data_IF_766188057537
#
_entry.id   IF_766188057537
#
_cell.length_a   1.000
_cell.length_b   1.000
_cell.length_c   1.000
_cell.angle_alpha   90.00
_cell.angle_beta   90.00
_cell.angle_gamma   90.00
#
_symmetry.space_group_name_H-M   'P 1'
#
loop_
_entity.id
_entity.type
_entity.pdbx_description
1 polymer ?
#
# COMPACT_ATOMS: atom_id res chain seq x y z
N UNK A 1 12.73 -20.20 -10.82
CA UNK A 1 12.83 -18.91 -10.95
C UNK A 1 12.59 -17.75 -9.24
N UNK A 2 13.44 -16.86 -9.50
CA UNK A 2 13.37 -15.58 -8.12
C UNK A 2 11.98 -15.32 -8.30
N UNK A 3 10.89 -15.29 -7.35
CA UNK A 3 9.89 -14.53 -7.17
C UNK A 3 10.16 -13.02 -7.15
N UNK A 4 9.57 -12.50 -8.46
CA UNK A 4 9.85 -10.64 -8.31
C UNK A 4 9.68 -10.28 -7.04
N UNK A 5 10.72 -9.53 -6.53
CA UNK A 5 10.32 -8.95 -5.11
C UNK A 5 9.29 -7.61 -5.15
N UNK A 6 8.83 -7.39 -6.62
CA UNK A 6 7.96 -6.67 -6.58
C UNK A 6 6.20 -6.85 -6.78
N UNK A 7 6.14 -8.07 -7.15
CA UNK A 7 4.93 -8.80 -6.72
C UNK A 7 4.73 -8.80 -5.24
N UNK A 8 5.34 -9.53 -4.45
CA UNK A 8 5.25 -9.86 -3.34
C UNK A 8 5.05 -8.23 -2.54
N UNK A 9 5.70 -6.91 -2.39
CA UNK A 9 5.39 -6.22 -1.77
C UNK A 9 3.88 -5.59 -2.41
N UNK A 10 3.69 -5.69 -3.66
CA UNK A 10 2.06 -4.94 -4.12
C UNK A 10 1.19 -5.76 -3.14
N UNK A 11 1.03 -7.40 -3.50
CA UNK A 11 0.42 -8.62 -2.19
C UNK A 11 -0.08 -7.78 -1.01
N UNK A 12 1.20 -7.28 -0.40
CA UNK A 12 1.35 -6.91 0.78
C UNK A 12 0.74 -5.90 0.96
N UNK A 13 1.00 -4.80 0.39
CA UNK A 13 -0.09 -3.78 0.68
C UNK A 13 -1.08 -3.60 0.03
N UNK A 14 -1.42 -4.81 -0.76
CA UNK A 14 -3.33 -4.65 -1.07
C UNK A 14 -3.56 -5.68 -0.05
N UNK A 15 -2.67 -6.43 0.49
CA UNK A 15 -3.16 -6.98 1.69
C UNK A 15 -3.69 -6.20 2.99
N UNK A 16 -2.93 -5.44 3.27
CA UNK A 16 -3.02 -4.31 4.32
C UNK A 16 -4.53 -3.20 4.17
N UNK A 17 -4.12 -2.70 3.09
CA UNK A 17 -5.39 -1.75 2.39
C UNK A 17 -7.01 -2.67 2.59
N UNK A 18 -6.91 -4.70 2.49
CA UNK A 18 -8.47 -4.86 2.50
C UNK A 18 -8.15 -5.04 4.28
N UNK A 19 -7.38 -5.62 5.32
CA UNK A 19 -7.49 -5.52 6.23
C UNK A 19 -8.24 -4.36 7.03
N UNK A 20 -7.41 -2.89 6.60
CA UNK A 20 -7.73 -2.03 7.00
C UNK A 20 -9.55 -1.71 6.74
N UNK A 21 -9.86 -2.12 5.70
CA UNK A 21 -11.59 -1.63 5.12
C UNK A 21 -12.31 -2.48 5.72
N UNK A 22 -11.84 -3.58 5.79
CA UNK A 22 -12.72 -4.58 7.10
C UNK A 22 -12.41 -4.30 7.96
N UNK A 23 -11.92 -3.47 8.96
CA UNK A 23 -12.18 -2.84 10.53
C UNK A 23 -12.63 -1.58 10.16
N UNK A 24 -12.66 -0.75 9.00
CA UNK A 24 -12.73 0.74 9.13
C UNK A 24 -14.10 1.25 7.59
N UNK A 25 -14.59 -0.06 7.18
CA UNK A 25 -15.36 0.14 5.74
C UNK A 25 -14.84 0.90 4.44
N UNK A 26 -15.82 1.40 4.24
CA UNK A 26 -15.16 1.51 2.35
C UNK A 26 -15.07 2.95 2.08
N UNK A 27 -15.21 3.78 3.45
CA UNK A 27 -15.59 5.42 3.49
C UNK A 27 -14.25 5.57 3.99
N UNK A 28 -13.06 5.39 3.21
CA UNK A 28 -11.48 5.66 3.58
C UNK A 28 -10.84 6.01 2.63
N UNK A 29 -10.21 7.14 2.38
CA UNK A 29 -9.51 7.47 1.26
C UNK A 29 -8.31 7.12 0.57
N UNK A 30 -7.98 6.01 -0.12
CA UNK A 30 -6.64 5.63 -0.92
C UNK A 30 -5.31 6.10 -0.12
N UNK A 31 -5.63 7.39 -0.17
CA UNK A 31 -4.62 7.95 0.97
C UNK A 31 -4.15 7.44 1.98
N UNK A 32 -5.20 7.67 2.95
CA UNK A 32 -5.45 7.00 4.33
C UNK A 32 -5.04 5.64 4.24
N UNK A 33 -5.36 4.82 3.49
CA UNK A 33 -5.07 3.14 3.71
C UNK A 33 -3.68 2.99 3.58
N UNK A 34 -3.13 4.06 2.42
CA UNK A 34 -1.44 4.02 2.28
C UNK A 34 -0.52 4.65 3.30
N UNK A 35 -0.76 5.90 4.24
CA UNK A 35 -0.74 5.91 5.08
C UNK A 35 -0.56 5.33 6.34
N UNK A 36 -1.69 4.23 6.31
CA UNK A 36 -1.31 2.94 7.37
C UNK A 36 -0.74 2.23 6.74
N UNK A 37 -0.47 1.45 5.61
CA UNK A 37 0.29 0.64 5.25
C UNK A 37 1.45 0.96 5.55
N UNK A 38 2.30 2.12 5.22
CA UNK A 38 3.30 3.10 5.63
C UNK A 38 3.36 2.72 7.07
N UNK A 39 2.50 3.41 7.91
CA UNK A 39 2.96 2.99 9.63
C UNK A 39 3.28 1.62 10.02
N UNK A 40 2.38 0.97 9.51
CA UNK A 40 2.39 -0.75 9.83
C UNK A 40 3.85 -1.11 9.28
N UNK A 41 4.20 -0.85 8.13
CA UNK A 41 5.35 -1.62 7.64
C UNK A 41 6.78 -1.03 8.36
N UNK A 42 6.65 0.10 8.85
CA UNK A 42 7.66 0.70 9.50
C UNK A 42 7.59 -0.09 11.17
N UNK A 43 6.60 -0.28 11.92
CA UNK A 43 5.97 -0.92 12.98
C UNK A 43 7.24 -2.64 12.76
N UNK A 44 6.67 -2.72 11.63
CA UNK A 44 7.36 -4.51 11.52
C UNK A 44 9.20 -4.52 11.29
N UNK A 45 9.28 -2.87 11.50
CA UNK A 45 11.06 -3.16 11.69
C UNK A 45 11.81 -2.86 9.81
N UNK A 46 10.67 -3.08 9.23
CA UNK A 46 11.47 -2.60 7.65
C UNK A 46 12.07 -1.18 7.07
N UNK A 47 13.55 -1.57 6.77
CA UNK A 47 13.57 0.26 6.75
C UNK A 47 13.34 1.22 5.90
N UNK A 48 13.18 2.36 6.09
CA UNK A 48 12.73 3.29 5.94
C UNK A 48 12.78 3.84 4.08
N UNK A 49 14.20 3.29 3.98
CA UNK A 49 14.24 3.32 2.33
C UNK A 49 13.26 2.23 1.60
N UNK A 50 13.15 0.96 2.07
CA UNK A 50 12.27 0.22 1.77
C UNK A 50 11.06 0.40 1.92
N UNK A 51 10.15 0.62 2.72
CA UNK A 51 8.86 1.49 2.95
C UNK A 51 8.79 2.34 2.00
N UNK A 52 9.29 3.59 1.84
CA UNK A 52 9.55 4.58 0.76
C UNK A 52 9.33 4.27 -0.71
N UNK A 53 10.06 3.12 -0.94
CA UNK A 53 9.98 2.76 -2.48
C UNK A 53 8.84 1.88 -3.06
N UNK A 54 8.50 1.16 -1.43
CA UNK A 54 7.11 0.41 -2.05
C UNK A 54 6.19 1.29 -2.28
N UNK A 55 6.27 2.22 -1.06
CA UNK A 55 4.59 3.07 -0.98
C UNK A 55 5.02 4.23 -2.52
N UNK A 56 6.02 4.76 -3.05
CA UNK A 56 5.82 4.97 -4.26
C UNK A 56 5.54 4.72 -5.55
N UNK A 57 6.15 3.20 -5.54
CA UNK A 57 6.00 2.05 -6.67
C UNK A 57 4.00 1.67 -6.57
N UNK A 58 3.53 1.76 -5.85
CA UNK A 58 2.12 1.19 -5.24
C UNK A 58 1.73 3.18 -5.85
N UNK A 59 1.85 3.97 -5.42
CA UNK A 59 1.40 4.98 -5.44
C UNK A 59 1.23 5.30 -6.94
N UNK A 60 2.01 4.95 -7.76
CA UNK A 60 1.87 5.37 -9.07
C UNK A 60 1.05 4.10 -9.80
N UNK A 61 0.95 3.02 -9.20
CA UNK A 61 0.41 2.39 -10.20
C UNK A 61 -1.49 2.49 -9.83
N UNK A 62 -1.16 2.61 -8.40
CA UNK A 62 -3.05 3.18 -8.15
C UNK A 62 -3.44 4.72 -9.10
N UNK A 63 -2.46 5.67 -9.17
CA UNK A 63 -2.37 6.51 -9.72
C UNK A 63 -2.97 6.42 -11.14
N UNK A 64 -2.47 5.57 -11.96
CA UNK A 64 -2.37 5.19 -13.09
C UNK A 64 -3.45 4.44 -13.39
N UNK A 65 -4.43 4.47 -12.27
CA UNK A 65 -5.45 3.69 -12.17
C UNK A 65 -6.70 4.15 -12.30
N UNK A 66 -6.22 5.68 -12.10
CA UNK A 66 -7.38 6.83 -11.65
C UNK A 66 -7.96 6.61 -10.43
N UNK A 67 -7.44 5.70 -9.76
CA UNK A 67 -7.61 5.80 -7.71
C UNK A 67 -7.69 6.77 -7.39
N UNK A 68 -6.91 7.92 -7.53
CA UNK A 68 -6.94 9.41 -6.89
C UNK A 68 -8.11 10.44 -7.50
N UNK A 69 -8.69 9.84 -8.80
CA UNK A 69 -9.35 10.46 -9.81
C UNK A 69 -11.07 10.54 -9.13
N UNK A 70 -11.37 9.19 -8.94
CA UNK A 70 -12.54 8.71 -8.52
C UNK A 70 -13.27 9.75 -7.48
N UNK A 71 -14.25 10.69 -8.22
CA UNK A 71 -15.16 11.20 -7.54
C UNK A 71 -16.38 10.86 -7.65
#
# INVERSE_FOLDING_TARGET
MLPSTSGSVHAQISGMQRAFRNQNGFNTDVQTEFNEAARQTRAAGVPERVVRRAMRQNYKYFDCLGAFNAK
#
